data_IF_526898431625
#
_entry.id   IF_526898431625
#
_cell.length_a   1.000
_cell.length_b   1.000
_cell.length_c   1.000
_cell.angle_alpha   90.00
_cell.angle_beta   90.00
_cell.angle_gamma   90.00
#
_symmetry.space_group_name_H-M   'P 1'
#
loop_
_entity.id
_entity.type
_entity.pdbx_description
1 polymer ?
#
# COMPACT_ATOMS: atom_id res chain seq x y z
N UNK A 1 24.83 25.37 -13.88
CA UNK A 1 24.14 26.93 -13.84
C UNK A 1 23.20 26.87 -15.45
N UNK A 2 22.37 27.06 -15.09
CA UNK A 2 21.21 27.34 -16.18
C UNK A 2 21.79 28.67 -16.61
N UNK A 3 21.45 28.70 -18.40
CA UNK A 3 21.79 29.73 -19.38
C UNK A 3 20.47 30.17 -19.08
N UNK A 4 20.78 31.03 -18.13
CA UNK A 4 19.28 32.10 -18.03
C UNK A 4 18.59 32.63 -19.41
N UNK A 5 19.75 33.19 -20.22
CA UNK A 5 19.44 33.50 -21.69
C UNK A 5 18.67 32.61 -22.48
N UNK A 6 18.77 31.48 -22.45
CA UNK A 6 18.28 30.18 -23.69
C UNK A 6 17.06 30.17 -22.61
N UNK A 7 16.88 29.70 -21.23
CA UNK A 7 15.65 30.01 -20.78
C UNK A 7 14.25 30.72 -20.82
N UNK A 8 14.93 31.91 -20.81
CA UNK A 8 14.32 33.31 -21.16
C UNK A 8 13.73 32.84 -22.48
N UNK A 9 14.97 32.88 -23.13
CA UNK A 9 14.41 33.01 -25.15
C UNK A 9 13.33 31.82 -24.93
N UNK A 10 13.58 30.60 -24.41
CA UNK A 10 12.58 29.95 -24.84
C UNK A 10 11.11 30.13 -24.23
N UNK A 11 11.28 30.60 -23.00
CA UNK A 11 9.67 31.49 -22.31
C UNK A 11 9.17 31.92 -23.20
N UNK A 12 10.27 33.21 -23.39
CA UNK A 12 9.40 34.38 -24.58
C UNK A 12 8.77 33.45 -25.72
N UNK A 13 9.65 33.08 -26.30
CA UNK A 13 9.33 32.28 -27.39
C UNK A 13 7.52 31.59 -27.19
N UNK A 14 7.36 30.52 -26.37
CA UNK A 14 6.04 30.78 -25.86
C UNK A 14 5.25 31.14 -25.63
N UNK A 15 5.34 32.59 -25.13
CA UNK A 15 4.47 33.32 -25.37
C UNK A 15 4.02 34.19 -26.33
N UNK A 16 5.34 34.36 -27.49
CA UNK A 16 4.76 34.78 -28.40
C UNK A 16 4.36 33.46 -29.78
N UNK A 17 4.33 32.17 -28.91
CA UNK A 17 3.32 31.66 -29.75
C UNK A 17 2.08 31.59 -29.39
N UNK A 18 1.70 31.87 -27.83
CA UNK A 18 0.23 31.88 -27.60
C UNK A 18 -0.23 33.31 -28.30
N UNK A 19 0.16 34.39 -28.08
CA UNK A 19 -0.18 35.85 -28.70
C UNK A 19 -0.09 35.73 -30.25
N UNK A 20 0.54 34.82 -31.02
CA UNK A 20 0.40 35.03 -32.06
C UNK A 20 -0.70 34.23 -32.62
N UNK A 21 -0.72 32.61 -32.03
CA UNK A 21 -2.10 32.04 -32.60
C UNK A 21 -3.34 32.22 -31.80
N UNK A 22 -3.72 33.58 -30.44
CA UNK A 22 -4.47 33.62 -30.65
C UNK A 22 -4.84 35.62 -31.08
N UNK A 23 -4.20 35.50 -32.11
CA UNK A 23 -4.14 36.71 -32.70
C UNK A 23 -4.59 38.03 -32.33
N UNK A 24 -3.70 37.95 -30.84
CA UNK A 24 -3.59 39.62 -30.19
C UNK A 24 -2.10 39.99 -30.66
N UNK A 25 -1.48 39.60 -31.06
CA UNK A 25 -0.16 40.00 -31.92
C UNK A 25 0.08 39.33 -32.81
N UNK A 26 -0.32 39.17 -33.98
CA UNK A 26 0.37 38.47 -35.06
C UNK A 26 1.95 38.78 -35.43
N UNK A 27 2.39 39.73 -35.45
CA UNK A 27 3.33 40.13 -35.71
C UNK A 27 4.65 39.96 -34.65
N UNK A 28 4.36 38.82 -33.80
CA UNK A 28 5.81 38.24 -32.96
C UNK A 28 5.92 37.49 -33.54
N UNK A 29 7.28 36.98 -33.07
CA UNK A 29 8.04 35.88 -34.02
C UNK A 29 8.44 34.41 -32.55
N UNK A 30 8.40 33.67 -33.06
CA UNK A 30 8.50 32.63 -31.78
C UNK A 30 9.16 31.17 -32.63
N UNK A 31 10.25 30.51 -32.13
CA UNK A 31 10.38 29.45 -32.96
C UNK A 31 9.97 28.36 -33.05
N UNK A 32 9.43 27.87 -34.54
CA UNK A 32 8.47 26.87 -34.70
C UNK A 32 8.77 25.53 -33.91
N UNK A 33 9.85 25.31 -33.28
CA UNK A 33 10.00 23.82 -32.62
C UNK A 33 8.81 24.16 -31.32
N UNK A 34 8.14 25.02 -30.83
CA UNK A 34 7.43 24.97 -29.82
C UNK A 34 6.14 24.33 -30.39
N UNK A 35 5.80 24.30 -31.68
CA UNK A 35 4.63 23.42 -32.06
C UNK A 35 4.53 21.83 -32.01
N UNK A 36 5.97 21.28 -31.55
CA UNK A 36 5.78 20.27 -31.08
C UNK A 36 5.86 20.05 -29.62
N UNK A 37 5.61 20.68 -29.15
CA UNK A 37 5.28 21.12 -27.79
C UNK A 37 3.75 21.27 -26.91
N UNK A 38 3.22 19.19 -26.76
CA UNK A 38 1.77 19.83 -26.04
C UNK A 38 1.24 20.01 -24.95
N UNK A 39 2.59 20.48 -24.09
CA UNK A 39 1.57 20.75 -22.69
C UNK A 39 3.53 20.79 -22.77
N UNK A 40 3.61 22.44 -21.70
CA UNK A 40 4.71 22.57 -20.61
C UNK A 40 4.14 22.90 -19.57
N UNK A 41 4.94 22.71 -18.49
CA UNK A 41 4.95 23.28 -17.06
C UNK A 41 5.85 23.17 -16.26
N UNK A 42 6.24 24.42 -15.54
CA UNK A 42 7.25 24.38 -14.40
C UNK A 42 6.72 23.57 -12.73
N UNK A 43 7.20 22.71 -12.82
CA UNK A 43 6.59 22.20 -11.86
C UNK A 43 6.85 22.88 -10.16
N UNK A 44 5.98 23.03 -9.30
CA UNK A 44 6.17 23.38 -7.65
C UNK A 44 6.54 22.13 -6.97
N UNK A 45 7.02 22.57 -6.07
CA UNK A 45 6.78 21.40 -4.69
C UNK A 45 6.22 20.56 -4.66
N UNK A 46 4.44 21.48 -4.80
CA UNK A 46 3.26 20.74 -4.60
C UNK A 46 2.95 19.74 -5.42
N UNK A 47 3.53 20.01 -7.15
CA UNK A 47 3.47 18.78 -7.65
C UNK A 47 4.19 17.73 -7.87
N UNK A 48 5.58 18.16 -7.16
CA UNK A 48 6.74 16.91 -6.87
C UNK A 48 6.44 16.25 -5.99
N UNK A 49 6.12 16.67 -4.62
CA UNK A 49 5.54 16.01 -3.31
C UNK A 49 4.11 15.75 -3.45
N UNK A 50 4.73 14.12 -3.48
CA UNK A 50 3.00 13.40 -3.75
C UNK A 50 2.75 12.81 -2.07
N UNK A 51 3.42 13.50 -1.14
CA UNK A 51 3.39 12.89 0.46
C UNK A 51 2.22 13.04 1.05
N UNK A 52 1.31 12.48 1.76
CA UNK A 52 0.36 13.35 2.58
C UNK A 52 1.30 13.33 3.97
N UNK A 53 2.48 12.04 4.30
CA UNK A 53 2.56 12.10 6.05
C UNK A 53 4.12 11.78 5.62
N UNK A 54 4.63 12.01 7.09
CA UNK A 54 6.50 11.33 7.09
C UNK A 54 6.00 9.38 7.18
N UNK A 55 6.78 9.06 5.96
CA UNK A 55 6.97 7.51 5.87
C UNK A 55 8.24 6.89 6.07
N UNK A 56 8.63 6.15 6.75
CA UNK A 56 9.94 5.31 6.90
C UNK A 56 10.61 5.36 5.25
N UNK A 57 9.48 5.39 4.71
CA UNK A 57 10.61 5.03 3.44
C UNK A 57 10.09 5.94 2.23
N UNK A 58 11.14 7.01 1.25
CA UNK A 58 10.06 7.73 0.72
C UNK A 58 10.72 7.09 -0.63
N UNK A 59 10.28 7.10 -1.86
CA UNK A 59 11.01 7.05 -2.98
C UNK A 59 10.93 8.75 -4.19
N UNK A 60 12.12 9.14 -4.59
CA UNK A 60 12.35 10.17 -4.98
C UNK A 60 12.50 9.53 -7.04
N UNK A 61 11.75 9.75 -7.52
CA UNK A 61 12.07 9.69 -8.81
C UNK A 61 12.11 10.62 -9.50
N UNK A 62 13.80 10.34 -10.01
CA UNK A 62 14.74 11.05 -10.82
C UNK A 62 14.18 11.23 -12.16
N UNK A 63 15.23 12.42 -12.95
CA UNK A 63 14.85 13.09 -14.52
C UNK A 63 15.78 11.91 -15.09
N UNK A 64 15.06 11.24 -16.63
CA UNK A 64 15.90 10.47 -17.24
C UNK A 64 16.49 11.56 -18.09
N UNK A 65 17.68 11.71 -18.45
CA UNK A 65 18.56 12.88 -19.14
C UNK A 65 18.94 12.48 -20.24
N UNK A 66 18.08 11.62 -21.93
CA UNK A 66 18.45 11.41 -22.86
C UNK A 66 19.90 11.64 -23.21
N UNK A 67 20.54 13.29 -23.17
CA UNK A 67 20.89 14.01 -24.36
C UNK A 67 22.27 14.42 -23.66
N UNK A 68 22.30 15.37 -22.13
CA UNK A 68 23.38 15.65 -21.34
C UNK A 68 23.47 14.86 -20.07
N UNK A 69 24.11 14.28 -19.79
CA UNK A 69 25.03 13.06 -18.91
C UNK A 69 25.59 13.86 -17.85
N UNK A 70 26.04 14.90 -18.43
CA UNK A 70 27.06 15.35 -17.28
C UNK A 70 26.56 16.45 -16.16
N UNK A 71 25.96 17.40 -16.91
CA UNK A 71 25.37 18.30 -16.01
C UNK A 71 23.85 17.64 -14.67
N UNK A 72 23.55 16.36 -15.30
CA UNK A 72 22.84 15.42 -14.27
C UNK A 72 23.62 14.75 -13.53
N UNK A 73 24.92 14.02 -14.02
CA UNK A 73 25.81 13.52 -13.15
C UNK A 73 26.26 14.33 -12.20
N UNK A 74 26.55 15.82 -12.35
CA UNK A 74 27.18 16.83 -11.22
C UNK A 74 25.97 17.28 -10.34
N UNK A 75 24.53 16.83 -10.72
CA UNK A 75 23.30 17.45 -10.27
C UNK A 75 22.99 16.01 -8.88
N UNK A 76 23.42 15.12 -9.21
CA UNK A 76 23.15 13.74 -8.42
C UNK A 76 24.49 13.18 -7.72
N UNK A 77 25.60 13.93 -8.09
CA UNK A 77 26.65 14.24 -6.93
C UNK A 77 26.27 14.75 -6.05
N UNK A 78 25.85 16.08 -6.24
CA UNK A 78 25.62 17.05 -5.24
C UNK A 78 24.74 16.58 -4.29
N UNK A 79 23.41 16.38 -4.79
CA UNK A 79 22.40 15.10 -4.06
C UNK A 79 23.01 14.29 -2.83
N UNK A 80 23.85 13.54 -3.57
CA UNK A 80 24.21 12.48 -2.85
C UNK A 80 25.73 12.95 -1.65
N UNK A 81 25.90 13.92 -2.02
CA UNK A 81 26.58 14.75 -0.98
C UNK A 81 25.77 15.73 0.41
N UNK A 82 24.45 15.82 -0.25
CA UNK A 82 23.79 16.36 0.78
C UNK A 82 23.22 15.43 1.86
N UNK A 83 23.17 14.01 1.27
CA UNK A 83 22.43 13.12 1.73
C UNK A 83 23.92 12.44 2.82
N UNK A 84 24.95 12.61 2.63
CA UNK A 84 26.28 12.21 3.45
C UNK A 84 26.11 13.14 4.46
N UNK A 85 26.04 14.82 4.15
CA UNK A 85 26.18 15.64 4.97
C UNK A 85 25.02 15.67 6.22
N UNK A 86 23.47 15.23 5.50
CA UNK A 86 23.07 15.37 6.35
C UNK A 86 22.50 14.12 7.15
N UNK A 87 23.35 13.08 6.94
CA UNK A 87 23.52 11.40 7.72
C UNK A 87 21.95 10.79 7.07
N UNK A 88 21.67 11.15 6.25
CA UNK A 88 20.36 10.78 5.33
C UNK A 88 20.57 9.06 4.59
N UNK A 89 20.15 8.14 5.32
CA UNK A 89 20.05 6.89 4.96
C UNK A 89 19.49 6.57 3.09
N UNK A 90 20.38 6.61 2.43
CA UNK A 90 19.27 6.20 1.09
C UNK A 90 20.11 4.84 0.14
N UNK A 91 19.26 4.90 -0.86
CA UNK A 91 19.87 3.32 -1.82
C UNK A 91 19.02 4.19 -3.07
N UNK A 92 20.32 4.19 -4.14
CA UNK A 92 19.83 4.25 -5.34
C UNK A 92 19.34 2.85 -6.29
N UNK A 93 18.59 3.20 -7.18
CA UNK A 93 18.50 1.69 -7.78
C UNK A 93 18.31 2.46 -9.49
N UNK A 94 19.79 1.72 -9.56
CA UNK A 94 20.64 2.61 -11.32
C UNK A 94 19.55 2.02 -12.37
N UNK A 95 19.21 1.12 -12.30
CA UNK A 95 18.05 0.69 -13.34
C UNK A 95 16.79 1.31 -13.61
N UNK A 96 16.28 1.96 -12.70
CA UNK A 96 15.05 2.88 -12.25
C UNK A 96 15.26 4.42 -12.25
N UNK A 97 16.46 4.85 -12.00
CA UNK A 97 16.59 6.22 -11.63
C UNK A 97 15.81 6.22 -10.45
N UNK A 98 15.72 5.54 -9.58
CA UNK A 98 14.50 5.60 -8.34
C UNK A 98 15.41 5.72 -6.97
N UNK A 99 15.31 6.81 -6.13
CA UNK A 99 16.35 6.65 -4.61
C UNK A 99 15.12 7.13 -3.82
N UNK A 100 15.45 6.12 -3.05
CA UNK A 100 15.16 5.64 -1.95
C UNK A 100 15.64 6.19 -0.71
N UNK A 101 15.13 7.32 0.13
CA UNK A 101 15.08 8.08 1.21
C UNK A 101 14.72 7.21 3.00
N UNK A 102 15.16 6.77 3.49
CA UNK A 102 14.80 6.56 4.79
C UNK A 102 14.60 7.48 5.94
N UNK A 103 13.68 7.37 6.54
CA UNK A 103 13.31 8.23 7.34
C UNK A 103 12.74 9.72 7.28
N UNK A 104 13.15 10.00 6.34
CA UNK A 104 13.66 11.92 6.44
C UNK A 104 11.88 12.20 6.10
N UNK A 105 12.14 13.15 7.07
CA UNK A 105 11.21 14.61 7.59
C UNK A 105 10.49 15.29 6.25
N UNK A 106 9.27 15.55 6.82
CA UNK A 106 8.81 16.58 5.27
C UNK A 106 9.68 17.89 5.33
N UNK A 107 10.09 18.62 6.04
CA UNK A 107 10.98 19.34 5.55
C UNK A 107 12.24 19.43 5.38
N UNK A 108 12.76 17.77 5.12
CA UNK A 108 13.62 17.17 4.71
C UNK A 108 13.40 17.54 3.27
N UNK A 109 12.46 16.26 2.63
CA UNK A 109 11.83 16.38 1.67
C UNK A 109 11.67 17.86 0.67
N UNK A 110 10.96 18.61 1.44
CA UNK A 110 11.04 20.29 1.16
C UNK A 110 11.93 20.79 0.62
N UNK A 111 12.71 20.35 1.32
CA UNK A 111 14.33 21.00 1.38
C UNK A 111 15.01 20.12 0.16
N UNK A 112 14.72 19.44 -0.20
CA UNK A 112 15.24 18.51 -1.32
C UNK A 112 14.89 18.85 -2.69
N UNK A 113 13.38 19.12 -2.70
CA UNK A 113 12.94 19.31 -3.89
C UNK A 113 12.69 20.49 -3.97
N UNK A 114 12.88 21.63 -3.38
CA UNK A 114 13.54 22.76 -3.73
C UNK A 114 14.90 23.18 -4.40
N UNK A 115 15.69 22.31 -3.82
CA UNK A 115 17.37 22.35 -4.31
C UNK A 115 17.81 21.52 -5.61
N UNK A 116 17.40 20.51 -5.64
CA UNK A 116 17.56 19.63 -6.58
C UNK A 116 16.52 19.36 -7.59
N UNK A 117 17.01 19.96 -8.69
CA UNK A 117 15.88 20.19 -10.00
C UNK A 117 15.60 18.54 -10.61
N UNK A 118 16.66 17.92 -10.23
CA UNK A 118 16.40 16.53 -10.82
C UNK A 118 15.63 15.42 -10.24
N UNK A 119 14.94 16.26 -9.47
CA UNK A 119 13.83 15.30 -8.35
C UNK A 119 12.70 15.48 -9.56
N UNK A 120 11.49 14.35 -9.57
CA UNK A 120 10.55 14.73 -10.82
C UNK A 120 9.30 14.27 -10.21
N UNK A 121 9.39 13.28 -9.05
CA UNK A 121 8.41 13.42 -7.72
C UNK A 121 8.76 12.43 -6.89
N UNK A 122 7.97 12.74 -5.41
CA UNK A 122 8.67 12.15 -3.93
C UNK A 122 6.94 11.75 -3.73
N UNK A 123 7.04 9.98 -3.72
CA UNK A 123 5.90 9.53 -3.40
C UNK A 123 6.16 8.61 -2.39
N UNK A 124 5.21 7.64 -1.33
CA UNK A 124 5.98 6.95 -0.38
C UNK A 124 5.35 5.17 -1.22
N UNK A 125 6.17 4.31 -0.38
CA UNK A 125 6.01 3.23 -1.07
C UNK A 125 4.75 2.94 -1.03
N UNK A 126 3.60 3.38 -0.16
CA UNK A 126 2.15 2.97 0.14
C UNK A 126 1.30 3.89 -1.38
N UNK A 127 1.70 3.19 -2.61
CA UNK A 127 1.26 3.98 -3.84
C UNK A 127 -0.42 3.68 -3.88
N UNK A 128 -1.07 4.57 -4.00
CA UNK A 128 -2.43 4.93 -4.81
C UNK A 128 -2.31 6.13 -5.61
N UNK A 129 -3.23 5.60 -7.04
CA UNK A 129 -3.17 6.33 -7.83
C UNK A 129 -3.91 7.95 -7.50
N UNK A 130 -3.71 8.91 -7.90
CA UNK A 130 -4.44 9.90 -8.02
C UNK A 130 -5.21 9.97 -9.20
N UNK A 131 -6.70 10.29 -9.25
CA UNK A 131 -7.60 10.57 -10.81
C UNK A 131 -8.64 11.23 -10.27
N UNK A 132 -8.98 11.82 -10.83
CA UNK A 132 -10.27 12.82 -10.93
C UNK A 132 -11.52 11.37 -10.43
N UNK A 133 -12.52 12.03 -9.66
CA UNK A 133 -13.61 11.81 -9.54
C UNK A 133 -15.05 12.16 -10.52
N UNK A 134 -16.02 10.94 -9.93
CA UNK A 134 -17.27 12.21 -11.15
C UNK A 134 -17.50 13.32 -10.68
N UNK A 135 -17.13 14.29 -9.95
CA UNK A 135 -17.50 14.84 -9.58
C UNK A 135 -16.50 16.27 -9.80
N UNK A 136 -15.35 15.59 -10.36
CA UNK A 136 -13.74 16.36 -11.04
C UNK A 136 -13.13 16.80 -9.59
N UNK A 137 -13.21 16.13 -8.70
CA UNK A 137 -12.26 16.22 -7.42
C UNK A 137 -11.40 15.33 -7.05
N UNK A 138 -10.12 15.45 -6.67
CA UNK A 138 -9.09 14.51 -6.59
C UNK A 138 -9.33 13.44 -5.50
N UNK A 139 -9.53 12.19 -6.64
CA UNK A 139 -9.88 11.09 -5.36
C UNK A 139 -8.28 10.56 -5.94
N UNK A 140 -8.20 9.90 -4.68
CA UNK A 140 -7.01 8.53 -4.10
C UNK A 140 -7.53 7.35 -4.65
N UNK A 141 -7.12 6.90 -6.05
CA UNK A 141 -8.36 5.73 -6.36
C UNK A 141 -6.54 4.29 -5.95
N UNK A 142 -6.66 2.93 -6.42
CA UNK A 142 -5.97 1.99 -6.37
C UNK A 142 -5.60 1.98 -7.56
N UNK A 143 -4.35 2.08 -8.30
CA UNK A 143 -4.13 1.45 -9.35
C UNK A 143 -4.37 0.24 -10.39
N UNK A 144 -5.43 -0.37 -9.29
CA UNK A 144 -5.84 -2.06 -10.44
C UNK A 144 -7.36 -1.51 -10.15
N UNK A 145 -8.38 -2.68 -10.82
CA UNK A 145 -9.45 -3.13 -11.06
C UNK A 145 -9.42 -4.43 -11.06
N UNK A 146 -10.59 -5.18 -10.72
CA UNK A 146 -10.69 -6.92 -10.63
C UNK A 146 -11.26 -6.96 -12.30
N UNK A 147 -11.10 -7.95 -12.93
CA UNK A 147 -11.60 -8.11 -14.13
C UNK A 147 -12.33 -8.51 -14.07
N UNK A 148 -12.65 -9.70 -13.08
CA UNK A 148 -13.42 -10.65 -13.12
C UNK A 148 -14.74 -10.78 -11.71
N UNK A 149 -14.94 -9.80 -11.58
CA UNK A 149 -15.86 -9.80 -10.14
C UNK A 149 -16.84 -10.36 -10.63
N UNK A 150 -17.85 -10.60 -12.04
CA UNK A 150 -19.11 -11.06 -12.36
C UNK A 150 -18.89 -12.87 -12.85
N UNK A 151 -17.45 -13.15 -12.33
CA UNK A 151 -17.20 -15.06 -12.21
C UNK A 151 -17.90 -15.43 -10.92
N UNK A 152 -18.46 -16.51 -11.49
CA UNK A 152 -18.27 -17.72 -10.29
C UNK A 152 -17.04 -17.71 -9.21
N UNK A 153 -16.65 -17.33 -8.56
CA UNK A 153 -15.36 -17.55 -7.47
C UNK A 153 -15.84 -18.10 -6.55
N UNK A 154 -14.99 -19.19 -6.27
CA UNK A 154 -14.75 -19.63 -5.04
C UNK A 154 -15.42 -18.70 -3.56
N UNK A 155 -15.73 -18.90 -2.23
CA UNK A 155 -15.57 -17.51 -1.72
C UNK A 155 -14.68 -18.07 -0.22
N UNK A 156 -14.04 -16.90 0.13
CA UNK A 156 -13.38 -17.51 1.27
C UNK A 156 -13.81 -16.44 2.72
N UNK A 157 -13.70 -16.85 4.03
CA UNK A 157 -14.05 -16.65 4.69
C UNK A 157 -13.09 -15.37 5.81
N UNK A 158 -13.15 -14.47 6.02
CA UNK A 158 -11.86 -13.27 6.46
C UNK A 158 -12.24 -13.14 8.28
N UNK A 159 -11.82 -13.72 9.03
CA UNK A 159 -11.98 -13.28 10.18
C UNK A 159 -11.25 -12.26 10.97
N UNK A 160 -11.27 -11.65 10.95
CA UNK A 160 -10.43 -10.31 11.19
C UNK A 160 -11.24 -9.00 11.38
N UNK A 161 -10.76 -7.62 11.15
CA UNK A 161 -11.19 -6.20 11.54
C UNK A 161 -12.11 -5.50 10.71
N UNK A 162 -12.61 -6.27 9.53
CA UNK A 162 -13.32 -6.04 8.25
C UNK A 162 -12.65 -6.18 7.13
N UNK A 163 -13.31 -5.56 6.22
CA UNK A 163 -12.87 -5.13 4.76
C UNK A 163 -13.42 -4.48 3.82
N UNK A 164 -12.74 -3.19 3.60
CA UNK A 164 -13.30 -1.76 3.36
C UNK A 164 -14.02 -2.20 1.62
N UNK A 165 -14.57 -1.54 1.66
CA UNK A 165 -15.75 -1.42 0.57
C UNK A 165 -15.33 -0.14 0.09
N UNK A 166 -14.49 0.78 0.75
CA UNK A 166 -13.55 2.45 -0.25
C UNK A 166 -12.32 1.82 -1.04
N UNK A 167 -12.65 0.32 -1.67
CA UNK A 167 -11.01 -0.13 -1.91
C UNK A 167 -11.36 -1.40 -3.37
N UNK A 168 -10.85 -1.63 -4.02
CA UNK A 168 -11.41 -2.19 -5.38
C UNK A 168 -11.62 -3.51 -4.52
N UNK A 169 -11.32 -3.86 -3.91
CA UNK A 169 -11.91 -5.39 -3.44
C UNK A 169 -13.33 -5.39 -2.98
N UNK A 170 -14.31 -4.04 -3.53
CA UNK A 170 -15.55 -4.03 -3.15
C UNK A 170 -16.17 -4.47 -4.24
N UNK A 171 -15.78 -4.72 -4.98
CA UNK A 171 -16.65 -5.74 -6.49
C UNK A 171 -16.91 -7.31 -6.52
N UNK A 172 -15.80 -7.62 -4.98
CA UNK A 172 -15.61 -9.31 -4.99
C UNK A 172 -16.07 -9.35 -3.36
N UNK A 173 -16.40 -8.70 -2.65
CA UNK A 173 -17.00 -8.77 -1.23
C UNK A 173 -18.54 -9.12 -1.72
N UNK A 174 -18.60 -10.17 -0.66
CA UNK A 174 -20.03 -10.52 -0.35
C UNK A 174 -20.86 -9.45 0.23
N UNK A 175 -21.96 -9.29 -0.62
CA UNK A 175 -22.71 -8.27 0.48
C UNK A 175 -23.89 -8.85 1.46
N UNK A 176 -22.72 -9.38 2.58
CA UNK A 176 -23.97 -9.53 3.61
C UNK A 176 -23.16 -9.41 5.07
N UNK A 177 -23.53 -8.33 5.88
CA UNK A 177 -23.61 -7.65 7.19
C UNK A 177 -23.61 -7.98 8.15
N UNK A 178 -24.16 -10.14 8.66
CA UNK A 178 -24.62 -10.21 9.22
C UNK A 178 -23.60 -11.27 10.22
N UNK A 179 -22.29 -11.10 10.25
CA UNK A 179 -21.00 -11.93 10.21
C UNK A 179 -20.34 -10.63 11.17
N UNK A 180 -20.83 -9.95 12.12
CA UNK A 180 -20.23 -9.17 12.94
C UNK A 180 -20.16 -9.06 14.19
N UNK A 181 -19.02 -8.85 14.95
CA UNK A 181 -19.52 -8.90 16.81
C UNK A 181 -19.02 -7.90 16.84
N UNK A 182 -18.58 -6.65 16.00
CA UNK A 182 -18.36 -5.20 16.62
C UNK A 182 -19.48 -4.39 16.37
N UNK A 183 -18.92 -2.95 16.65
CA UNK A 183 -20.30 -1.96 16.40
C UNK A 183 -20.51 -1.14 14.84
N UNK A 184 -19.50 -1.31 14.74
CA UNK A 184 -18.97 -1.35 13.49
C UNK A 184 -19.41 -1.84 11.83
N UNK A 185 -20.09 -1.63 10.48
CA UNK A 185 -20.36 -2.49 9.42
C UNK A 185 -18.66 -3.37 9.46
N UNK A 186 -19.38 -4.40 9.19
CA UNK A 186 -17.86 -5.71 8.33
C UNK A 186 -17.44 -5.01 7.15
N UNK A 187 -17.98 -4.66 6.32
CA UNK A 187 -17.59 -3.42 5.65
C UNK A 187 -16.62 -2.25 5.97
N UNK A 188 -16.33 -2.22 7.14
CA UNK A 188 -15.16 -1.24 7.37
C UNK A 188 -14.25 -1.36 8.21
N UNK A 189 -13.20 -1.11 7.84
CA UNK A 189 -11.90 -1.21 8.57
C UNK A 189 -11.40 -0.71 8.97
N UNK A 190 -11.34 -0.04 10.59
CA UNK A 190 -10.89 0.82 11.19
C UNK A 190 -9.58 0.25 11.73
N UNK A 191 -9.03 -0.75 11.89
CA UNK A 191 -7.76 -0.94 12.18
C UNK A 191 -6.61 -0.15 12.12
N UNK A 192 -5.49 -0.10 12.35
CA UNK A 192 -4.13 1.03 11.94
C UNK A 192 -4.96 2.20 11.07
N UNK A 193 -5.24 2.73 12.31
CA UNK A 193 -6.19 4.66 11.94
C UNK A 193 -7.11 4.30 10.67
N UNK A 194 -7.49 2.85 9.86
CA UNK A 194 -8.34 3.19 8.99
C UNK A 194 -7.26 2.81 7.80
N UNK A 195 -6.03 2.27 8.18
CA UNK A 195 -5.58 1.96 6.99
C UNK A 195 -5.59 -0.01 6.24
N UNK A 196 -6.46 0.19 7.59
CA UNK A 196 -7.29 -1.57 7.43
C UNK A 196 -5.95 -2.93 7.47
N UNK A 197 -5.91 -3.54 8.71
CA UNK A 197 -5.71 -4.94 8.45
C UNK A 197 -6.24 -5.96 7.84
N UNK A 198 -7.76 -6.30 8.33
CA UNK A 198 -8.23 -7.51 7.60
C UNK A 198 -8.57 -6.82 5.80
N UNK A 199 -8.52 -5.66 5.61
CA UNK A 199 -8.36 -5.32 4.37
C UNK A 199 -7.32 -5.91 3.65
N UNK A 200 -6.02 -5.78 4.03
CA UNK A 200 -4.61 -6.12 3.23
C UNK A 200 -5.13 -7.53 3.13
N UNK A 201 -5.50 -8.43 4.33
CA UNK A 201 -5.24 -9.71 4.54
C UNK A 201 -6.60 -10.54 3.42
N UNK A 202 -7.55 -10.19 2.97
CA UNK A 202 -8.65 -9.86 2.00
C UNK A 202 -7.77 -9.68 1.07
N UNK A 203 -6.80 -8.95 0.36
CA UNK A 203 -6.58 -8.73 -0.83
C UNK A 203 -5.59 -9.90 -1.00
N UNK A 204 -4.71 -10.34 0.09
CA UNK A 204 -3.55 -11.32 0.02
C UNK A 204 -4.53 -12.77 -0.34
N UNK A 205 -5.30 -13.12 0.51
CA UNK A 205 -6.06 -14.25 0.37
C UNK A 205 -6.77 -14.03 -1.24
N UNK A 206 -7.48 -12.68 -1.74
CA UNK A 206 -8.20 -12.82 -3.16
C UNK A 206 -6.95 -13.20 -4.38
N UNK A 207 -5.90 -12.83 -4.04
CA UNK A 207 -4.98 -12.44 -5.34
C UNK A 207 -3.86 -13.00 -4.84
N UNK A 208 -3.35 -13.69 -3.70
CA UNK A 208 -2.27 -13.83 -4.08
C UNK A 208 -0.91 -12.77 -4.17
N UNK A 209 0.13 -13.64 -5.23
CA UNK A 209 1.16 -12.60 -5.75
C UNK A 209 1.21 -11.76 -6.88
N UNK A 210 -0.09 -12.23 -7.64
CA UNK A 210 -0.37 -11.09 -8.74
C UNK A 210 -0.71 -9.96 -8.61
N UNK A 211 -0.61 -9.11 -7.70
CA UNK A 211 -0.49 -7.65 -7.38
C UNK A 211 0.84 -7.59 -7.79
N UNK A 212 1.56 -8.00 -7.25
CA UNK A 212 3.45 -7.85 -7.01
C UNK A 212 3.74 -7.91 -8.45
N UNK A 213 3.24 -8.96 -9.00
CA UNK A 213 3.79 -9.52 -10.53
C UNK A 213 3.83 -8.24 -11.78
N UNK A 214 2.66 -7.42 -11.08
CA UNK A 214 2.23 -6.17 -12.08
C UNK A 214 2.33 -5.02 -11.54
N UNK A 215 2.74 -4.55 -10.49
CA UNK A 215 3.00 -3.40 -9.81
C UNK A 215 1.96 -2.54 -9.14
N UNK A 216 0.77 -3.45 -8.96
CA UNK A 216 -0.46 -2.59 -8.19
C UNK A 216 -1.12 -2.01 -9.60
N UNK A 217 -0.78 -2.26 -11.13
CA UNK A 217 -1.39 -1.62 -12.01
C UNK A 217 -2.27 -2.33 -13.32
N UNK A 218 -3.19 -1.80 -13.86
CA UNK A 218 -4.14 -2.24 -14.70
C UNK A 218 -5.12 -3.38 -13.99
N UNK A 219 -5.86 -4.26 -14.80
CA UNK A 219 -6.51 -5.45 -14.31
C UNK A 219 -5.93 -6.77 -13.42
N UNK A 220 -6.34 -7.14 -12.32
CA UNK A 220 -6.10 -8.45 -11.97
C UNK A 220 -7.31 -9.38 -12.07
N UNK A 221 -7.12 -10.47 -11.92
CA UNK A 221 -7.86 -11.60 -11.78
C UNK A 221 -8.08 -11.25 -10.39
N UNK A 222 -8.95 -12.03 -9.66
CA UNK A 222 -9.20 -12.55 -8.50
C UNK A 222 -9.49 -14.02 -8.43
N UNK A 223 -9.00 -14.84 -7.41
CA UNK A 223 -9.01 -16.17 -7.15
C UNK A 223 -10.32 -16.86 -6.64
N UNK A 224 -10.57 -15.44 -5.43
CA UNK A 224 -11.79 -15.83 -4.87
C UNK A 224 -12.82 -14.59 -4.38
N UNK A 225 -13.94 -15.04 -4.10
CA UNK A 225 -14.72 -13.57 -3.31
C UNK A 225 -14.22 -13.75 -2.09
N UNK A 226 -14.58 -12.62 -1.26
CA UNK A 226 -14.69 -12.38 -0.06
C UNK A 226 -15.84 -12.08 0.75
N UNK A 227 -16.16 -13.08 1.84
CA UNK A 227 -16.88 -13.20 2.90
C UNK A 227 -15.92 -12.63 4.21
N UNK A 228 -16.52 -11.09 4.89
CA UNK A 228 -16.19 -10.46 5.77
C UNK A 228 -16.73 -10.63 6.95
N UNK A 229 -16.01 -11.26 8.19
CA UNK A 229 -15.98 -12.39 9.65
C UNK A 229 -15.41 -11.18 10.56
N UNK A 230 -16.23 -10.06 10.77
CA UNK A 230 -15.55 -9.08 11.31
C UNK A 230 -15.78 -9.40 13.13
N UNK A 231 -14.78 -9.85 13.76
CA UNK A 231 -14.42 -10.17 14.92
C UNK A 231 -13.89 -9.23 15.73
N UNK A 232 -12.91 -8.46 14.98
CA UNK A 232 -12.40 -7.12 15.90
C UNK A 232 -12.57 -5.66 15.21
N UNK A 233 -12.59 -4.72 15.78
CA UNK A 233 -12.16 -2.89 15.08
C UNK A 233 -11.04 -2.37 15.91
N UNK A 234 -10.40 -3.08 15.70
CA UNK A 234 -9.22 -2.51 16.98
C UNK A 234 -7.87 -3.72 16.55
N UNK A 235 -6.62 -2.82 16.64
CA UNK A 235 -5.11 -3.43 16.29
C UNK A 235 -5.07 -5.05 17.55
N UNK A 236 -5.93 -4.33 18.75
CA UNK A 236 -5.92 -4.90 19.85
C UNK A 236 -6.82 -5.04 20.28
N UNK A 237 -7.97 -6.04 21.12
CA UNK A 237 -9.04 -6.27 22.01
C UNK A 237 -9.40 -7.59 22.38
N UNK A 238 -10.58 -8.24 23.10
CA UNK A 238 -10.46 -9.56 23.66
C UNK A 238 -11.22 -10.21 22.81
N UNK A 239 -11.45 -11.28 22.92
CA UNK A 239 -11.52 -12.31 21.33
C UNK A 239 -12.24 -13.34 22.21
N UNK A 240 -13.59 -13.37 21.55
CA UNK A 240 -14.62 -14.30 22.43
C UNK A 240 -14.87 -16.04 21.30
N UNK A 241 -14.06 -16.40 21.65
CA UNK A 241 -13.57 -17.36 21.43
C UNK A 241 -15.58 -18.46 20.83
N UNK A 242 -16.06 -18.45 21.58
CA UNK A 242 -17.53 -18.96 21.27
C UNK A 242 -18.45 -18.43 20.36
N UNK A 243 -17.72 -16.95 20.58
CA UNK A 243 -18.97 -16.05 19.57
C UNK A 243 -18.65 -16.32 17.81
N UNK A 244 -17.00 -16.57 17.97
CA UNK A 244 -16.53 -16.69 16.59
C UNK A 244 -16.78 -18.22 16.11
N UNK A 245 -16.90 -18.85 17.35
CA UNK A 245 -17.43 -20.49 16.88
C UNK A 245 -19.20 -19.95 15.94
N UNK A 246 -19.78 -19.82 16.72
CA UNK A 246 -21.05 -19.47 16.26
C UNK A 246 -20.87 -18.29 15.28
N UNK A 247 -20.07 -17.74 14.61
CA UNK A 247 -20.14 -16.65 13.61
C UNK A 247 -19.74 -17.83 12.33
N UNK A 248 -18.85 -18.75 12.29
CA UNK A 248 -18.35 -19.71 11.60
C UNK A 248 -19.32 -20.70 11.15
N UNK A 249 -19.61 -21.05 12.23
CA UNK A 249 -21.20 -21.93 11.81
C UNK A 249 -22.30 -21.43 11.29
N UNK A 250 -22.47 -20.49 11.92
CA UNK A 250 -23.36 -19.06 11.09
C UNK A 250 -22.93 -18.83 9.60
N UNK A 251 -21.83 -18.62 9.41
CA UNK A 251 -21.34 -18.49 8.22
C UNK A 251 -20.95 -19.93 7.48
N UNK A 252 -20.53 -21.00 7.38
CA UNK A 252 -21.67 -22.17 6.97
C UNK A 252 -22.83 -22.44 6.90
N UNK A 253 -23.72 -22.12 7.60
CA UNK A 253 -24.94 -22.87 7.55
C UNK A 253 -25.63 -21.82 6.46
N UNK A 254 -25.10 -20.27 6.01
CA UNK A 254 -25.24 -19.93 5.33
C UNK A 254 -24.90 -19.45 3.80
N UNK A 255 -23.74 -20.18 3.86
CA UNK A 255 -22.60 -20.74 2.92
C UNK A 255 -21.83 -21.73 2.83
N UNK A 256 -22.40 -22.64 2.40
CA UNK A 256 -22.23 -24.19 2.72
C UNK A 256 -20.98 -25.05 2.11
N UNK A 257 -20.75 -23.75 0.87
CA UNK A 257 -20.20 -24.48 -0.07
C UNK A 257 -18.58 -23.90 0.10
N UNK A 258 -18.64 -22.69 1.53
CA UNK A 258 -17.01 -22.01 1.90
C UNK A 258 -16.47 -23.90 2.21
N UNK A 259 -15.11 -23.20 1.86
CA UNK A 259 -14.12 -24.00 2.30
C UNK A 259 -13.08 -23.83 3.06
N UNK A 260 -12.59 -22.73 2.85
CA UNK A 260 -11.15 -21.96 3.28
C UNK A 260 -11.71 -20.74 4.40
N UNK A 261 -11.39 -20.76 5.61
CA UNK A 261 -11.65 -19.33 6.35
C UNK A 261 -9.95 -19.30 6.72
N UNK A 262 -9.73 -17.75 6.76
CA UNK A 262 -8.51 -17.11 7.37
C UNK A 262 -8.40 -16.70 8.60
N UNK A 263 -7.85 -16.50 9.88
CA UNK A 263 -8.04 -16.31 10.86
C UNK A 263 -6.60 -15.41 11.12
N UNK A 264 -6.55 -14.17 11.46
CA UNK A 264 -5.20 -13.55 11.89
C UNK A 264 -5.64 -12.91 12.94
N UNK A 265 -6.20 -13.04 13.84
CA UNK A 265 -6.38 -12.54 15.62
C UNK A 265 -5.32 -14.10 16.03
N UNK A 266 -4.68 -13.09 17.16
CA UNK A 266 -4.05 -14.69 17.54
C UNK A 266 -3.64 -13.96 19.27
N UNK A 267 -3.56 -14.54 20.27
CA UNK A 267 -2.90 -14.33 21.26
C UNK A 267 -1.87 -13.35 21.76
N UNK A 268 -2.33 -12.62 22.65
CA UNK A 268 -1.14 -12.11 23.13
C UNK A 268 0.02 -12.76 23.73
N UNK A 269 0.19 -13.45 24.42
CA UNK A 269 0.95 -14.00 25.47
C UNK A 269 1.14 -15.53 24.41
N UNK A 270 2.37 -16.30 24.72
CA UNK A 270 2.97 -17.46 24.35
C UNK A 270 2.75 -18.54 24.94
N UNK A 271 2.68 -19.68 24.17
CA UNK A 271 2.23 -20.67 24.87
C UNK A 271 2.92 -21.27 25.75
N UNK A 272 2.21 -21.56 27.03
CA UNK A 272 4.00 -22.02 28.31
C UNK A 272 4.27 -23.72 27.69
N UNK A 273 5.83 -23.53 28.72
CA UNK A 273 6.19 -25.29 28.46
C UNK A 273 5.21 -26.14 28.85
N UNK A 274 5.17 -27.32 28.27
CA UNK A 274 3.93 -28.40 28.91
C UNK A 274 2.45 -27.78 28.93
N UNK A 275 2.12 -26.53 28.67
CA UNK A 275 0.97 -26.22 28.64
C UNK A 275 -0.03 -27.22 27.81
N UNK A 276 -1.21 -27.36 28.20
CA UNK A 276 -2.49 -28.23 27.86
C UNK A 276 -2.31 -27.93 26.36
N UNK A 277 -3.21 -27.92 25.38
CA UNK A 277 -3.83 -27.61 23.57
C UNK A 277 -5.06 -26.61 24.65
N UNK A 278 -5.11 -24.77 23.95
CA UNK A 278 -6.45 -24.83 24.31
C UNK A 278 -7.53 -25.25 23.25
N UNK A 279 -8.39 -24.81 24.42
CA UNK A 279 -9.72 -25.05 24.15
C UNK A 279 -10.17 -24.52 22.96
N UNK A 280 -9.69 -23.39 22.31
CA UNK A 280 -10.10 -23.11 21.03
C UNK A 280 -9.64 -23.59 20.23
N UNK A 281 -8.08 -24.06 19.93
CA UNK A 281 -7.67 -24.90 19.39
C UNK A 281 -8.30 -26.52 19.11
N UNK A 282 -8.85 -27.26 20.14
CA UNK A 282 -9.73 -28.04 20.05
C UNK A 282 -10.91 -27.68 18.77
N UNK A 283 -11.58 -26.68 19.61
CA UNK A 283 -13.13 -26.48 19.04
C UNK A 283 -13.24 -25.74 17.19
N UNK A 284 -11.91 -25.53 16.97
CA UNK A 284 -11.30 -24.87 16.11
C UNK A 284 -11.22 -26.37 14.89
N UNK A 285 -10.25 -26.90 15.27
CA UNK A 285 -10.21 -28.69 14.77
C UNK A 285 -11.62 -29.16 14.75
N UNK A 286 -12.24 -29.61 15.74
CA UNK A 286 -13.38 -29.65 15.68
C UNK A 286 -14.35 -29.52 14.66
N UNK A 287 -14.50 -28.12 14.48
CA UNK A 287 -15.41 -27.51 13.84
C UNK A 287 -14.62 -27.70 12.05
N UNK A 288 -13.36 -27.86 11.50
CA UNK A 288 -12.92 -28.11 10.67
C UNK A 288 -12.96 -29.23 9.95
N UNK A 289 -12.57 -30.08 10.68
CA UNK A 289 -12.95 -31.59 10.62
C UNK A 289 -14.60 -32.09 10.35
N UNK A 290 -15.42 -31.50 11.06
CA UNK A 290 -16.82 -31.72 11.03
C UNK A 290 -17.53 -31.34 9.41
N UNK A 291 -16.75 -30.08 9.22
CA UNK A 291 -17.25 -29.31 8.40
C UNK A 291 -17.00 -29.79 6.79
N UNK A 292 -15.59 -30.48 6.66
CA UNK A 292 -14.36 -30.41 5.58
C UNK A 292 -13.89 -29.42 5.43
N UNK A 293 -13.85 -28.67 6.04
CA UNK A 293 -13.20 -27.35 5.79
C UNK A 293 -11.52 -26.91 6.04
N UNK A 294 -10.67 -26.22 5.52
CA UNK A 294 -9.38 -25.68 5.91
C UNK A 294 -9.83 -24.12 6.97
N UNK A 295 -8.81 -23.86 8.12
CA UNK A 295 -8.49 -22.64 8.43
C UNK A 295 -6.76 -22.36 8.87
N UNK A 296 -7.22 -21.46 7.39
CA UNK A 296 -5.34 -20.73 8.28
C UNK A 296 -5.35 -19.17 9.34
N UNK A 297 -4.41 -19.83 9.89
CA UNK A 297 -4.63 -19.48 11.32
C UNK A 297 -2.88 -18.63 11.54
N UNK A 298 -2.83 -17.28 11.46
CA UNK A 298 -1.70 -16.37 12.03
C UNK A 298 -1.02 -17.11 12.76
N UNK A 299 0.47 -17.06 13.20
CA UNK A 299 1.82 -17.66 13.92
C UNK A 299 2.07 -16.26 15.29
N UNK A 300 1.12 -15.62 15.07
CA UNK A 300 1.10 -14.33 15.93
C UNK A 300 2.41 -13.46 15.78
N UNK A 301 2.48 -12.24 16.15
CA UNK A 301 3.40 -11.39 16.22
C UNK A 301 3.95 -11.10 17.93
N UNK A 302 5.05 -12.21 18.21
CA UNK A 302 5.32 -12.51 19.60
C UNK A 302 6.54 -11.17 19.80
N UNK A 303 6.72 -10.45 20.12
CA UNK A 303 7.46 -9.14 20.13
C UNK A 303 8.64 -9.37 21.14
N UNK A 304 7.90 -10.66 22.25
CA UNK A 304 9.12 -10.78 23.08
C UNK A 304 10.39 -11.78 22.89
N UNK A 305 9.61 -12.69 21.22
CA UNK A 305 10.63 -12.96 20.56
C UNK A 305 11.64 -12.50 19.56
N UNK A 306 11.30 -11.31 19.32
CA UNK A 306 12.50 -10.19 18.54
C UNK A 306 13.96 -10.64 19.15
N UNK A 307 14.89 -11.05 18.36
CA UNK A 307 15.99 -11.26 18.36
C UNK A 307 17.15 -9.70 18.36
N UNK A 308 17.44 -8.76 19.21
CA UNK A 308 18.31 -8.51 18.77
C UNK A 308 19.64 -9.00 18.48
N UNK A 309 20.33 -9.52 18.63
CA UNK A 309 21.50 -10.27 18.93
C UNK A 309 21.85 -11.46 17.55
N UNK A 310 23.02 -11.35 17.49
CA UNK A 310 23.50 -12.92 16.25
C UNK A 310 22.66 -13.68 16.20
N UNK A 311 22.67 -14.96 15.10
CA UNK A 311 21.97 -15.84 14.72
C UNK A 311 22.22 -16.70 15.70
N UNK A 312 21.74 -16.94 16.53
CA UNK A 312 21.95 -18.22 17.80
C UNK A 312 20.56 -19.03 17.81
N UNK A 313 20.68 -20.52 17.40
CA UNK A 313 19.80 -20.84 17.20
C UNK A 313 19.42 -21.51 18.31
N UNK A 314 19.89 -21.02 19.67
CA UNK A 314 19.68 -21.96 20.75
C UNK A 314 18.75 -20.63 21.64
N UNK A 315 18.97 -19.59 20.48
CA UNK A 315 17.68 -18.35 21.23
C UNK A 315 15.89 -19.04 20.67
N UNK A 316 16.07 -20.28 20.00
CA UNK A 316 14.30 -20.80 19.91
C UNK A 316 14.47 -21.88 20.78
N UNK A 317 14.92 -22.12 22.18
CA UNK A 317 14.60 -23.12 22.70
C UNK A 317 14.25 -22.44 23.86
N UNK A 318 14.03 -21.24 24.31
CA UNK A 318 13.62 -19.90 25.15
C UNK A 318 11.91 -20.28 25.35
N UNK A 319 10.79 -20.39 26.09
CA UNK A 319 9.79 -20.58 26.13
C UNK A 319 9.26 -19.10 25.55
N UNK A 320 9.82 -17.77 25.73
CA UNK A 320 9.53 -16.82 25.06
C UNK A 320 9.00 -16.59 23.64
N UNK A 321 9.69 -17.60 22.97
CA UNK A 321 9.80 -17.67 21.86
C UNK A 321 8.65 -18.13 21.17
N UNK A 322 7.78 -18.95 22.06
CA UNK A 322 6.72 -20.13 21.67
C UNK A 322 5.91 -19.33 20.58
N UNK A 323 4.69 -19.60 19.94
CA UNK A 323 4.03 -19.45 19.10
C UNK A 323 2.33 -18.44 20.17
N UNK A 324 1.97 -17.72 19.44
CA UNK A 324 0.91 -17.43 20.06
C UNK A 324 -0.47 -17.14 19.71
N UNK A 325 -0.15 -17.78 18.66
CA UNK A 325 -1.44 -19.25 18.15
C UNK A 325 -2.19 -19.78 19.15
N UNK A 326 -3.78 -19.45 18.37
CA UNK A 326 -4.14 -20.75 19.52
C UNK A 326 -3.61 -22.44 19.30
N UNK A 327 -3.49 -22.50 19.82
CA UNK A 327 -2.41 -24.15 19.93
C UNK A 327 -2.68 -24.69 21.13
#
# INVERSE_FOLDING_TARGET
MVDQDRFNSFLKSIENFILKESNEKPNVYYEGKVKFIKEFKLLTTSDIIKLKETCQLTNLRLIDFPLDRQAADDILTKLKNYFFDKNLKHRLSETSNNLEIFNASIFQIEEITKNFDIVLSVTSSLSTVIGPSLLNTVERKYGFEISNADEELPIIGILDTGISKSTPLASIIINDDSFNLTKTSPFIDNANAGDGHGTSVAALAAFGRKPYAIGYRGAISADAKLLSIKIMDANTGYLSENEILTLLNRAKAKYPNIKLFVLTTCYRDHKLLNEDYSTYAFELDKFAHQNDILIFICTANNNDSANHHSYDLSYFFNEFTNLCSPS
#
